data_IF_813994080395
#
_entry.id   IF_813994080395
#
_cell.length_a   1.000
_cell.length_b   1.000
_cell.length_c   1.000
_cell.angle_alpha   90.00
_cell.angle_beta   90.00
_cell.angle_gamma   90.00
#
_symmetry.space_group_name_H-M   'P 1'
#
loop_
_entity.id
_entity.type
_entity.pdbx_description
1 polymer ?
#
# COMPACT_ATOMS: atom_id res chain seq x y z
N UNK A 1 19.59 -71.49 -39.66
CA UNK A 1 18.79 -70.03 -40.68
C UNK A 1 18.15 -69.52 -39.36
N UNK A 2 17.95 -68.17 -39.17
CA UNK A 2 17.39 -67.39 -38.53
C UNK A 2 16.54 -67.75 -36.69
N UNK A 3 16.75 -67.03 -35.52
CA UNK A 3 17.04 -65.64 -35.33
C UNK A 3 17.10 -65.34 -33.94
N UNK A 4 18.29 -64.05 -33.59
CA UNK A 4 18.38 -63.37 -32.66
C UNK A 4 16.53 -62.56 -32.08
N UNK A 5 16.90 -62.55 -30.60
CA UNK A 5 15.82 -61.08 -30.40
C UNK A 5 16.63 -61.14 -28.60
N UNK A 6 17.87 -60.62 -28.51
CA UNK A 6 17.74 -59.64 -27.41
C UNK A 6 16.18 -59.18 -26.40
N UNK A 7 17.23 -59.26 -25.84
CA UNK A 7 16.54 -59.02 -23.88
C UNK A 7 17.20 -57.17 -24.19
N UNK A 8 16.01 -56.21 -24.64
CA UNK A 8 16.89 -54.89 -24.04
C UNK A 8 16.74 -54.57 -22.37
N UNK A 9 17.58 -53.98 -21.91
CA UNK A 9 17.97 -53.72 -21.07
C UNK A 9 18.05 -52.09 -20.87
N UNK A 10 16.05 -51.79 -20.25
CA UNK A 10 15.69 -50.53 -20.35
C UNK A 10 16.66 -49.43 -19.34
N UNK A 11 17.75 -49.42 -19.42
CA UNK A 11 18.11 -48.21 -18.41
C UNK A 11 17.52 -46.83 -18.03
N UNK A 12 16.45 -47.23 -16.96
CA UNK A 12 16.01 -45.82 -16.76
C UNK A 12 16.72 -44.76 -16.05
N UNK A 13 17.09 -44.08 -16.41
CA UNK A 13 18.17 -42.60 -16.21
C UNK A 13 16.97 -41.65 -15.32
N UNK A 14 16.81 -42.12 -14.37
CA UNK A 14 16.30 -41.18 -13.45
C UNK A 14 17.33 -39.80 -12.91
N UNK A 15 16.64 -39.07 -13.90
CA UNK A 15 17.31 -37.66 -13.84
C UNK A 15 17.26 -36.90 -12.41
N UNK A 16 17.89 -36.97 -11.47
CA UNK A 16 17.68 -36.07 -10.45
C UNK A 16 17.20 -34.54 -10.63
N UNK A 17 16.51 -34.37 -11.18
CA UNK A 17 15.96 -33.08 -11.17
C UNK A 17 16.18 -32.24 -9.58
N UNK A 18 17.41 -31.87 -9.20
CA UNK A 18 17.95 -31.15 -8.07
C UNK A 18 17.30 -29.99 -8.04
N UNK A 19 15.96 -30.05 -7.22
CA UNK A 19 15.01 -28.89 -6.84
C UNK A 19 16.07 -27.65 -6.71
N UNK A 20 15.96 -26.59 -7.55
CA UNK A 20 17.32 -25.21 -7.52
C UNK A 20 17.25 -24.58 -5.35
N UNK A 21 18.28 -24.78 -5.05
CA UNK A 21 18.06 -24.56 -3.91
C UNK A 21 17.92 -22.89 -3.55
N UNK A 22 16.76 -22.16 -3.86
CA UNK A 22 15.95 -21.04 -4.02
C UNK A 22 16.66 -20.36 -2.41
N UNK A 23 17.58 -19.56 -2.75
CA UNK A 23 18.04 -19.01 -1.09
C UNK A 23 17.14 -17.96 -0.63
N UNK A 24 16.69 -17.53 0.65
CA UNK A 24 16.02 -16.93 1.15
C UNK A 24 16.78 -15.71 1.64
N UNK A 25 16.37 -14.21 1.26
CA UNK A 25 17.46 -13.30 1.79
C UNK A 25 16.45 -12.22 2.22
N UNK A 26 16.84 -11.25 2.99
CA UNK A 26 16.00 -9.90 3.45
C UNK A 26 15.83 -9.27 2.45
N UNK A 27 14.28 -8.86 2.11
CA UNK A 27 14.07 -7.58 1.15
C UNK A 27 13.59 -6.75 1.82
N UNK A 28 13.87 -5.40 1.43
CA UNK A 28 12.44 -4.27 1.57
C UNK A 28 11.72 -4.06 0.50
N UNK A 29 10.49 -4.10 0.95
CA UNK A 29 9.75 -3.83 -0.39
C UNK A 29 9.47 -1.95 0.01
N UNK A 30 8.70 -1.17 -0.88
CA UNK A 30 8.70 0.47 -0.58
C UNK A 30 7.03 0.13 -1.22
N UNK A 31 5.89 0.20 -0.59
CA UNK A 31 4.85 0.24 -1.26
C UNK A 31 4.23 1.29 -1.82
N UNK A 32 3.57 1.80 -2.55
CA UNK A 32 2.53 2.82 -3.13
C UNK A 32 1.62 3.22 -2.00
N UNK A 33 1.51 4.18 -1.68
CA UNK A 33 0.86 5.20 -1.06
C UNK A 33 -0.71 3.88 -0.62
N UNK A 34 -1.60 3.51 0.36
CA UNK A 34 -2.43 2.77 0.21
C UNK A 34 -2.92 2.61 1.43
N UNK A 35 -4.06 2.07 2.51
CA UNK A 35 -4.29 1.57 3.73
C UNK A 35 -3.46 2.02 4.66
N UNK A 36 -4.39 3.02 5.01
CA UNK A 36 -3.30 3.79 6.57
C UNK A 36 -1.47 4.76 5.75
N UNK A 37 -1.62 4.59 4.70
CA UNK A 37 -0.21 5.35 4.00
C UNK A 37 0.70 4.55 3.11
N UNK A 38 1.49 5.20 2.81
CA UNK A 38 2.73 4.81 2.50
C UNK A 38 3.71 4.01 3.23
N UNK A 39 3.95 2.56 2.82
CA UNK A 39 5.35 2.04 3.57
C UNK A 39 6.41 1.05 3.35
N UNK A 40 7.07 1.00 4.06
CA UNK A 40 7.86 -0.28 3.99
C UNK A 40 7.78 -1.48 4.58
N UNK A 41 7.70 -2.60 3.45
CA UNK A 41 7.56 -4.08 3.96
C UNK A 41 9.07 -4.38 3.88
N UNK A 42 9.24 -5.78 5.11
CA UNK A 42 10.47 -6.10 5.01
C UNK A 42 10.02 -8.24 5.03
N UNK A 43 10.86 -8.67 4.67
CA UNK A 43 10.27 -9.70 3.96
C UNK A 43 11.48 -10.73 4.00
N UNK A 44 11.59 -12.18 4.86
CA UNK A 44 12.70 -12.79 4.52
C UNK A 44 12.31 -13.89 3.10
N UNK A 45 12.85 -14.13 2.02
CA UNK A 45 11.79 -14.96 1.01
C UNK A 45 12.35 -14.63 -0.09
N UNK A 46 12.30 -15.48 -1.36
CA UNK A 46 13.17 -15.63 -2.47
C UNK A 46 13.20 -14.33 -3.24
N UNK A 47 12.27 -13.20 -3.03
CA UNK A 47 12.22 -11.74 -3.58
C UNK A 47 11.58 -10.54 -2.65
N UNK A 48 11.18 -9.35 -2.64
CA UNK A 48 11.00 -8.57 -2.35
C UNK A 48 9.11 -8.67 -2.25
N UNK A 49 8.66 -9.85 -2.05
CA UNK A 49 7.62 -10.24 -1.86
C UNK A 49 7.20 -11.15 -0.46
N UNK A 50 5.74 -11.13 0.34
CA UNK A 50 5.13 -12.31 1.01
C UNK A 50 6.15 -13.81 0.95
N UNK A 51 6.91 -14.20 2.16
CA UNK A 51 7.82 -15.33 2.03
C UNK A 51 6.33 -16.02 3.03
N UNK A 52 7.68 -16.86 3.81
CA UNK A 52 6.94 -17.79 5.00
C UNK A 52 6.76 -17.21 6.65
N UNK A 53 5.63 -16.97 6.77
CA UNK A 53 5.65 -16.12 7.70
C UNK A 53 6.21 -16.44 9.02
N UNK A 54 6.74 -18.05 9.27
CA UNK A 54 7.64 -18.85 10.25
C UNK A 54 8.93 -18.03 10.26
N UNK A 55 9.05 -17.15 9.73
CA UNK A 55 10.77 -16.52 9.59
C UNK A 55 10.30 -14.76 10.42
N UNK A 56 9.58 -14.50 10.63
CA UNK A 56 9.08 -13.22 11.17
C UNK A 56 9.51 -12.96 11.86
N UNK A 57 9.27 -13.85 13.14
CA UNK A 57 9.88 -13.80 14.56
C UNK A 57 11.62 -13.59 14.82
N UNK A 58 12.57 -14.32 13.38
CA UNK A 58 13.71 -14.43 12.71
C UNK A 58 14.22 -13.25 12.91
N UNK A 59 13.39 -12.38 11.81
CA UNK A 59 14.42 -11.14 11.78
C UNK A 59 13.43 -10.07 12.59
N UNK A 60 12.43 -10.09 13.43
CA UNK A 60 11.80 -8.26 14.15
C UNK A 60 12.84 -8.03 14.56
N UNK A 61 13.91 -8.24 14.81
CA UNK A 61 15.21 -7.20 15.40
C UNK A 61 15.53 -6.55 14.31
N UNK A 62 15.60 -6.59 12.78
CA UNK A 62 15.78 -5.83 12.14
C UNK A 62 15.43 -4.00 11.82
N UNK A 63 16.17 -3.37 11.95
CA UNK A 63 16.90 -1.80 12.06
C UNK A 63 16.58 -1.32 10.90
N UNK A 64 15.73 -0.92 10.58
CA UNK A 64 15.31 0.17 9.26
C UNK A 64 15.99 1.80 9.69
N UNK A 65 16.20 2.52 8.27
CA UNK A 65 16.78 3.80 8.38
C UNK A 65 16.17 4.37 6.72
N UNK A 66 15.44 5.58 6.97
CA UNK A 66 15.01 6.54 5.96
C UNK A 66 15.98 7.44 5.65
N UNK A 67 16.50 7.59 4.09
CA UNK A 67 16.83 8.92 3.98
C UNK A 67 16.02 9.30 2.74
N UNK A 68 15.23 10.88 3.16
CA UNK A 68 14.71 11.72 1.99
C UNK A 68 15.23 12.68 1.62
N UNK A 69 16.29 13.13 2.57
CA UNK A 69 17.46 13.66 2.20
C UNK A 69 19.06 13.76 2.26
N UNK A 70 19.64 13.60 1.39
CA UNK A 70 21.35 13.10 0.89
C UNK A 70 22.17 12.95 2.67
N UNK A 71 22.23 11.64 2.90
CA UNK A 71 23.80 11.18 3.84
C UNK A 71 22.96 11.35 5.03
N UNK A 72 21.46 12.21 5.39
CA UNK A 72 20.86 11.79 6.53
C UNK A 72 19.96 10.42 6.60
N UNK A 73 19.93 9.51 7.42
CA UNK A 73 19.64 8.61 8.04
C UNK A 73 18.61 8.37 8.78
N UNK A 74 17.45 8.55 8.57
CA UNK A 74 16.32 8.47 10.38
C UNK A 74 15.98 7.34 10.66
N UNK A 75 15.78 6.73 11.75
CA UNK A 75 15.27 5.47 12.46
C UNK A 75 13.80 5.56 12.02
N UNK A 76 13.35 4.35 11.80
CA UNK A 76 12.10 3.72 11.42
C UNK A 76 11.81 3.04 12.24
N UNK A 77 10.86 3.42 12.47
CA UNK A 77 9.70 2.11 14.13
C UNK A 77 9.37 1.37 12.80
N UNK A 78 9.85 -0.23 13.40
CA UNK A 78 9.37 -1.04 12.94
C UNK A 78 8.16 -1.85 13.51
N UNK A 79 7.14 -2.63 13.11
CA UNK A 79 6.03 -3.01 13.80
C UNK A 79 6.34 -4.56 12.86
N UNK A 80 5.95 -5.30 13.71
CA UNK A 80 6.04 -7.04 13.56
C UNK A 80 4.09 -6.88 13.19
N UNK A 81 3.70 -7.59 11.96
CA UNK A 81 2.83 -8.27 11.58
C UNK A 81 3.01 -9.91 11.89
N UNK A 82 1.25 -10.44 11.12
CA UNK A 82 1.58 -12.00 11.24
C UNK A 82 2.84 -12.66 10.01
N UNK A 83 2.93 -11.84 8.75
CA UNK A 83 3.61 -12.21 7.93
C UNK A 83 4.79 -11.24 7.22
N UNK A 84 5.12 -9.95 7.92
CA UNK A 84 6.09 -9.10 7.09
C UNK A 84 6.50 -8.29 8.68
N UNK A 85 7.38 -7.47 8.59
CA UNK A 85 7.65 -6.34 9.36
C UNK A 85 7.20 -5.06 8.34
N UNK A 86 6.67 -3.85 9.30
CA UNK A 86 6.38 -3.26 8.26
C UNK A 86 6.79 -1.71 8.78
N UNK A 87 7.36 -0.31 8.44
CA UNK A 87 7.34 0.80 9.36
C UNK A 87 6.76 1.87 7.62
N UNK A 88 6.18 2.66 8.36
CA UNK A 88 5.45 3.74 7.73
C UNK A 88 6.56 4.93 7.13
N UNK A 89 6.33 5.52 5.94
CA UNK A 89 7.23 6.31 5.32
C UNK A 89 6.17 7.50 5.18
N UNK A 90 7.30 8.77 4.65
CA UNK A 90 6.71 10.20 4.13
C UNK A 90 5.83 9.55 2.46
N UNK A 91 4.38 10.16 2.56
CA UNK A 91 3.29 9.66 1.46
C UNK A 91 4.07 9.99 0.07
N UNK A 92 4.93 10.99 -0.50
CA UNK A 92 5.27 11.54 -1.35
C UNK A 92 6.77 11.26 -1.26
N UNK A 93 7.51 11.59 -2.26
CA UNK A 93 8.76 11.83 -2.70
C UNK A 93 9.62 10.68 -2.73
N UNK A 94 11.54 10.89 -3.04
CA UNK A 94 11.82 10.07 -3.48
C UNK A 94 12.70 9.45 -2.53
N UNK A 95 12.97 8.44 -1.64
CA UNK A 95 13.12 8.27 -0.90
C UNK A 95 14.10 6.77 -0.75
N UNK A 96 14.98 6.50 0.19
CA UNK A 96 15.68 5.05 -0.01
C UNK A 96 15.87 4.49 1.48
N UNK A 97 15.18 3.45 1.77
CA UNK A 97 15.35 2.60 2.94
C UNK A 97 16.17 1.86 2.92
N UNK A 98 16.81 1.91 4.02
CA UNK A 98 18.48 0.53 4.44
C UNK A 98 18.30 -0.15 5.67
N UNK A 99 18.63 -1.35 5.53
CA UNK A 99 18.13 -2.26 7.21
C UNK A 99 19.78 -2.76 7.09
N UNK A 100 19.06 -3.51 8.57
CA UNK A 100 20.31 -4.26 9.27
C UNK A 100 19.45 -5.70 9.94
N UNK A 101 20.10 -6.60 10.05
CA UNK A 101 19.56 -7.63 10.36
C UNK A 101 20.64 -8.85 10.57
N UNK A 102 20.93 -9.43 12.13
CA UNK A 102 21.93 -10.39 12.34
C UNK A 102 20.77 -11.74 12.45
N UNK A 103 20.55 -12.32 11.45
CA UNK A 103 19.91 -12.95 11.35
C UNK A 103 20.30 -14.21 12.50
N UNK A 104 21.68 -14.50 12.59
CA UNK A 104 21.94 -15.87 13.66
C UNK A 104 22.88 -16.69 13.32
N UNK A 105 23.42 -17.38 13.59
CA UNK A 105 24.64 -18.35 13.51
C UNK A 105 23.15 -19.59 12.92
N UNK A 106 24.13 -19.98 11.74
CA UNK A 106 23.83 -21.61 10.80
C UNK A 106 24.50 -22.54 11.05
N UNK A 107 24.35 -23.40 11.56
CA UNK A 107 24.92 -24.46 11.85
C UNK A 107 24.52 -25.72 11.11
N UNK A 108 24.99 -26.15 10.44
CA UNK A 108 24.58 -27.55 9.50
C UNK A 108 25.22 -28.86 9.39
N UNK A 109 24.97 -29.58 9.46
CA UNK A 109 25.53 -30.75 10.11
C UNK A 109 26.26 -30.99 8.21
N UNK A 110 27.75 -31.04 8.30
CA UNK A 110 28.80 -30.72 7.40
C UNK A 110 29.32 -29.84 6.82
N UNK A 111 28.36 -28.89 7.33
CA UNK A 111 29.06 -27.40 6.76
C UNK A 111 29.33 -26.55 7.55
N UNK A 112 30.73 -25.84 7.56
CA UNK A 112 30.59 -24.77 8.17
C UNK A 112 29.89 -23.56 8.72
N UNK A 113 30.33 -23.52 10.09
CA UNK A 113 29.11 -22.79 10.91
C UNK A 113 29.17 -21.32 10.31
N UNK A 114 28.39 -20.57 10.06
CA UNK A 114 28.67 -19.18 9.94
C UNK A 114 27.42 -18.18 10.66
N UNK A 115 27.89 -17.08 10.80
CA UNK A 115 26.99 -16.03 11.75
C UNK A 115 26.28 -15.30 9.96
N UNK A 116 25.32 -15.56 9.65
CA UNK A 116 24.66 -14.90 8.70
C UNK A 116 24.26 -13.35 9.24
N UNK A 117 24.49 -12.76 8.33
CA UNK A 117 24.06 -10.80 8.15
C UNK A 117 23.34 -10.73 6.89
N UNK A 118 22.08 -9.67 7.21
CA UNK A 118 21.46 -8.80 6.24
C UNK A 118 21.41 -7.31 6.11
N UNK A 119 21.97 -6.63 4.82
CA UNK A 119 21.81 -5.62 5.16
C UNK A 119 21.03 -5.27 3.40
N UNK A 120 19.57 -5.01 4.02
CA UNK A 120 18.34 -4.83 3.17
C UNK A 120 18.68 -3.09 2.13
N UNK A 121 18.25 -3.07 1.18
CA UNK A 121 17.90 -1.53 0.33
C UNK A 121 16.76 -2.01 -0.32
N UNK A 122 16.17 -0.58 -0.42
CA UNK A 122 15.04 -0.19 -1.23
C UNK A 122 15.06 1.29 -1.48
N UNK A 123 14.93 1.56 -3.34
CA UNK A 123 14.76 2.87 -3.48
C UNK A 123 13.10 2.73 -4.28
N UNK A 124 12.63 4.00 -4.21
CA UNK A 124 11.35 4.80 -4.94
C UNK A 124 11.54 6.19 -5.09
N UNK A 125 11.17 6.75 -6.38
CA UNK A 125 10.84 8.10 -6.70
C UNK A 125 11.60 8.23 -7.91
N UNK A 126 11.84 9.86 -7.77
CA UNK A 126 12.39 10.26 -9.49
C UNK A 126 14.17 10.00 -9.44
N UNK A 127 14.59 9.27 -10.43
CA UNK A 127 15.80 9.13 -10.39
C UNK A 127 17.39 10.24 -10.18
N UNK A 128 16.92 11.64 -10.67
CA UNK A 128 17.31 12.47 -10.51
C UNK A 128 18.34 12.21 -9.13
N UNK A 129 16.58 12.82 -8.20
CA UNK A 129 16.80 12.54 -6.44
C UNK A 129 17.55 11.97 -6.11
N UNK A 130 17.27 10.47 -6.32
CA UNK A 130 17.83 9.27 -6.18
C UNK A 130 19.55 9.13 -6.29
N UNK A 131 19.81 9.63 -7.22
CA UNK A 131 21.36 9.75 -7.65
C UNK A 131 22.28 10.02 -6.76
N UNK A 132 21.71 11.44 -6.38
CA UNK A 132 22.26 12.53 -5.12
C UNK A 132 22.27 11.70 -3.81
N UNK A 133 21.16 10.60 -3.13
CA UNK A 133 21.33 10.24 -1.96
C UNK A 133 22.85 9.27 -2.07
N UNK A 134 23.06 9.33 -0.81
CA UNK A 134 24.24 8.00 -0.21
C UNK A 134 23.96 7.13 -0.09
N UNK A 135 24.90 6.62 0.41
CA UNK A 135 25.38 4.89 0.95
C UNK A 135 25.37 5.17 2.71
N UNK A 136 24.83 4.51 3.14
CA UNK A 136 24.70 4.69 4.64
C UNK A 136 26.12 4.68 5.61
N UNK A 137 26.94 4.13 4.76
CA UNK A 137 28.39 4.29 5.39
C UNK A 137 28.72 3.76 6.51
N UNK A 138 27.75 3.08 7.02
CA UNK A 138 28.23 2.13 8.78
C UNK A 138 27.88 0.91 8.68
N UNK A 139 27.01 0.44 7.32
CA UNK A 139 26.99 -1.32 7.06
C UNK A 139 27.87 -1.52 6.40
N UNK A 140 27.92 -2.95 6.44
CA UNK A 140 29.57 -3.64 5.98
C UNK A 140 29.50 -4.34 4.73
N UNK A 141 28.37 -3.95 4.03
CA UNK A 141 28.15 -4.58 2.54
C UNK A 141 27.00 -3.22 2.08
N UNK A 142 26.40 -2.96 1.12
CA UNK A 142 25.72 -2.22 0.53
C UNK A 142 25.74 -2.56 -1.43
N UNK A 143 24.60 -2.40 -1.66
CA UNK A 143 24.67 -2.05 -2.98
C UNK A 143 23.93 -0.65 -3.35
N UNK A 144 25.05 0.20 -4.59
CA UNK A 144 24.74 1.57 -4.51
C UNK A 144 24.39 1.28 -5.93
N UNK A 145 22.84 2.26 -6.76
CA UNK A 145 22.67 2.26 -7.90
C UNK A 145 22.53 3.68 -8.60
N UNK A 146 23.16 4.20 -9.25
CA UNK A 146 23.11 4.90 -10.16
C UNK A 146 21.67 4.93 -11.25
N UNK A 147 21.03 5.74 -11.55
CA UNK A 147 20.22 5.31 -12.58
C UNK A 147 20.46 6.53 -13.94
N UNK A 148 20.62 5.46 -15.21
CA UNK A 148 21.55 6.83 -16.18
C UNK A 148 20.10 6.35 -17.48
N UNK A 149 19.21 7.20 -17.54
CA UNK A 149 18.10 6.62 -18.18
C UNK A 149 17.42 5.56 -18.26
N UNK A 150 17.50 4.46 -19.01
CA UNK A 150 16.91 3.37 -19.09
C UNK A 150 17.79 1.94 -18.51
N UNK A 151 19.20 2.49 -17.91
CA UNK A 151 20.18 1.90 -17.66
C UNK A 151 20.52 1.73 -15.83
N UNK A 152 21.17 0.95 -15.24
CA UNK A 152 21.03 0.95 -14.02
C UNK A 152 22.70 0.72 -13.70
N UNK A 153 23.27 1.89 -13.04
CA UNK A 153 24.85 1.24 -12.71
C UNK A 153 24.80 0.62 -11.43
N UNK A 154 25.16 -0.63 -11.07
CA UNK A 154 25.52 -1.34 -9.45
C UNK A 154 26.63 -0.96 -9.85
N UNK A 155 26.91 -0.80 -7.79
CA UNK A 155 28.54 -0.52 -7.13
C UNK A 155 28.10 -1.34 -5.77
N UNK A 156 28.96 -2.30 -5.96
CA UNK A 156 29.05 -3.34 -4.64
C UNK A 156 30.00 -2.43 -3.89
N UNK A 157 29.66 -1.89 -2.20
CA UNK A 157 30.71 -1.33 -1.00
C UNK A 157 30.83 -2.68 0.18
N UNK A 158 31.88 -2.92 0.14
CA UNK A 158 32.26 -3.14 1.36
C UNK A 158 32.87 -2.18 2.61
N UNK A 159 32.60 -2.13 3.97
CA UNK A 159 32.82 -0.84 4.68
C UNK A 159 33.39 0.85 4.03
N UNK A 160 32.10 0.90 2.92
CA UNK A 160 32.26 1.94 2.30
C UNK A 160 33.42 2.22 0.67
N UNK A 161 34.22 1.11 0.32
CA UNK A 161 34.86 0.55 -0.27
C UNK A 161 34.39 0.10 -1.51
N UNK A 162 34.67 0.60 -3.16
CA UNK A 162 34.28 -0.32 -3.97
C UNK A 162 34.79 -2.18 -3.94
N UNK A 163 34.37 -3.17 -4.41
CA UNK A 163 34.13 -4.23 -4.31
C UNK A 163 35.09 -5.11 -5.80
N UNK A 164 36.04 -4.93 -6.11
CA UNK A 164 35.91 -5.68 -7.77
C UNK A 164 35.51 -6.83 -7.87
N UNK A 165 35.33 -7.19 -9.31
CA UNK A 165 34.52 -8.40 -9.40
C UNK A 165 33.84 -9.06 -8.67
N UNK A 166 32.69 -7.76 -7.92
CA UNK A 166 31.52 -8.69 -7.28
C UNK A 166 31.06 -9.06 -7.70
N UNK A 167 29.73 -10.52 -7.62
CA UNK A 167 28.76 -10.63 -8.48
C UNK A 167 27.33 -9.87 -8.17
N UNK A 168 26.81 -9.63 -8.80
CA UNK A 168 25.36 -8.94 -8.59
C UNK A 168 24.55 -10.23 -9.48
N UNK A 169 23.55 -10.73 -8.47
CA UNK A 169 22.02 -11.00 -8.99
C UNK A 169 20.86 -10.38 -9.35
N UNK A 170 20.54 -10.55 -10.08
CA UNK A 170 19.17 -9.80 -10.31
C UNK A 170 18.05 -10.51 -10.66
N UNK A 171 16.80 -10.74 -9.82
CA UNK A 171 16.06 -11.16 -9.62
C UNK A 171 14.80 -10.51 -9.90
N UNK A 172 13.93 -11.31 -11.40
CA UNK A 172 12.47 -10.71 -11.61
C UNK A 172 11.16 -11.26 -10.62
N UNK A 173 10.25 -10.75 -11.25
CA UNK A 173 9.01 -11.58 -10.34
C UNK A 173 8.34 -12.71 -10.69
N UNK A 174 9.56 -13.51 -11.75
CA UNK A 174 9.00 -14.63 -12.50
C UNK A 174 10.13 -15.46 -11.78
N UNK A 175 11.21 -14.99 -10.47
CA UNK A 175 12.08 -15.59 -10.25
C UNK A 175 13.26 -16.00 -10.99
N UNK A 176 13.37 -15.48 -12.58
CA UNK A 176 14.73 -15.38 -13.26
C UNK A 176 15.69 -14.82 -12.65
N UNK A 177 16.73 -15.23 -12.88
CA UNK A 177 18.17 -14.70 -11.99
C UNK A 177 18.76 -13.93 -13.55
N UNK A 178 19.48 -13.56 -13.01
CA UNK A 178 20.86 -12.76 -14.17
C UNK A 178 22.25 -12.36 -12.97
N UNK A 179 23.21 -13.05 -13.57
CA UNK A 179 24.27 -12.94 -12.58
C UNK A 179 24.85 -11.79 -13.79
N UNK A 180 25.40 -10.49 -12.83
CA UNK A 180 26.86 -9.65 -13.44
C UNK A 180 27.33 -9.79 -12.54
N UNK A 181 28.57 -9.64 -13.37
CA UNK A 181 30.17 -9.69 -12.54
C UNK A 181 30.87 -7.61 -13.03
N UNK A 182 31.19 -7.18 -11.60
CA UNK A 182 31.73 -6.01 -11.66
C UNK A 182 32.78 -5.92 -12.13
N UNK A 183 32.94 -4.99 -13.05
CA UNK A 183 34.53 -4.29 -13.06
C UNK A 183 36.03 -4.33 -12.07
N UNK A 184 36.88 -3.64 -12.41
CA UNK A 184 37.80 -3.49 -12.04
C UNK A 184 37.48 -2.13 -10.64
N UNK A 185 36.38 -1.35 -10.83
CA UNK A 185 36.45 -0.53 -10.04
C UNK A 185 34.37 -0.66 -9.05
N UNK A 186 34.63 -1.73 -9.68
CA UNK A 186 33.17 -2.32 -9.09
C UNK A 186 31.78 -2.20 -8.81
N UNK A 187 31.77 -2.11 -10.34
CA UNK A 187 30.75 -1.70 -10.89
C UNK A 187 30.22 -2.93 -12.11
N UNK A 188 28.61 -2.76 -12.14
CA UNK A 188 28.19 -3.21 -13.47
C UNK A 188 26.95 -3.10 -13.55
N UNK A 189 26.70 -2.12 -15.15
CA UNK A 189 25.90 -2.42 -15.70
C UNK A 189 24.71 -3.09 -16.05
N UNK A 190 23.09 -2.67 -15.81
CA UNK A 190 22.39 -3.29 -16.00
C UNK A 190 21.31 -2.84 -17.01
N UNK A 191 20.18 -3.61 -17.76
CA UNK A 191 18.71 -3.08 -18.05
C UNK A 191 17.98 -4.16 -17.74
N UNK A 192 16.96 -3.29 -16.84
CA UNK A 192 15.80 -4.11 -16.47
C UNK A 192 14.92 -4.29 -17.65
N UNK A 193 14.94 -5.63 -18.10
CA UNK A 193 13.78 -5.89 -19.74
C UNK A 193 12.65 -5.40 -19.74
N UNK A 194 12.07 -5.24 -18.44
CA UNK A 194 10.31 -4.72 -19.01
C UNK A 194 10.19 -4.38 -17.50
N UNK A 195 9.05 -3.18 -17.65
CA UNK A 195 8.40 -2.77 -16.13
C UNK A 195 7.72 -3.97 -15.36
N UNK A 196 8.23 -4.03 -13.84
CA UNK A 196 7.87 -4.82 -12.95
C UNK A 196 8.81 -4.50 -12.04
N UNK A 197 8.33 -5.47 -10.66
CA UNK A 197 9.45 -5.34 -9.40
C UNK A 197 10.87 -6.41 -9.50
N UNK A 198 12.05 -5.78 -9.51
CA UNK A 198 13.04 -6.23 -9.38
C UNK A 198 13.68 -5.91 -7.89
N UNK A 199 14.50 -7.40 -7.46
CA UNK A 199 15.89 -7.38 -6.88
C UNK A 199 17.18 -7.50 -7.46
N UNK A 200 18.07 -7.06 -6.91
CA UNK A 200 19.69 -7.42 -6.47
C UNK A 200 20.00 -7.60 -5.62
N UNK A 201 20.52 -8.85 -5.40
CA UNK A 201 21.42 -8.91 -4.21
C UNK A 201 22.82 -9.31 -5.05
N UNK A 202 23.93 -9.34 -3.47
CA UNK A 202 25.54 -9.33 -3.59
C UNK A 202 25.83 -10.34 -2.56
N UNK A 203 27.00 -11.15 -2.18
CA UNK A 203 26.97 -11.50 -1.41
C UNK A 203 28.57 -11.13 -0.91
N UNK A 204 29.06 -11.46 0.39
CA UNK A 204 30.43 -11.52 0.39
C UNK A 204 30.63 -12.37 2.01
N UNK A 205 31.89 -13.60 1.85
CA UNK A 205 32.25 -13.83 3.19
C UNK A 205 33.32 -13.77 3.78
N UNK A 206 33.54 -13.58 5.34
CA UNK A 206 34.56 -13.40 5.80
C UNK A 206 34.82 -14.37 6.55
N UNK A 207 36.31 -14.81 6.61
CA UNK A 207 36.63 -16.35 7.80
C UNK A 207 36.91 -15.62 8.83
N UNK A 208 36.27 -14.76 9.14
CA UNK A 208 36.27 -14.38 10.73
C UNK A 208 35.47 -14.95 11.51
N UNK A 209 35.96 -16.19 12.70
CA UNK A 209 35.76 -16.96 13.63
C UNK A 209 35.40 -15.96 14.76
N UNK A 210 33.74 -16.41 15.26
CA UNK A 210 33.42 -15.48 16.83
C UNK A 210 32.27 -16.98 17.18
N UNK A 211 31.45 -15.78 18.48
CA UNK A 211 30.46 -16.76 18.72
C UNK A 211 30.06 -15.73 18.87
N UNK A 212 28.39 -15.81 19.30
CA UNK A 212 26.59 -15.32 19.14
C UNK A 212 25.81 -16.41 19.83
N UNK A 213 25.27 -15.63 21.04
CA UNK A 213 24.21 -15.82 21.74
C UNK A 213 24.87 -17.56 22.38
N UNK A 214 25.87 -18.34 22.73
CA UNK A 214 26.68 -19.41 22.96
C UNK A 214 26.82 -20.21 21.72
N UNK A 215 26.68 -19.69 20.37
CA UNK A 215 26.67 -20.59 19.03
C UNK A 215 28.08 -19.77 18.42
N UNK A 216 28.81 -21.27 18.35
CA UNK A 216 30.22 -20.86 17.00
C UNK A 216 30.23 -20.68 16.15
N UNK A 217 30.84 -19.92 15.64
CA UNK A 217 30.53 -19.73 14.00
C UNK A 217 32.26 -19.54 13.49
N UNK A 218 32.39 -19.77 12.00
CA UNK A 218 34.29 -19.88 11.53
C UNK A 218 33.63 -18.91 10.45
N UNK A 219 33.73 -18.32 10.18
CA UNK A 219 32.97 -17.52 8.93
C UNK A 219 31.61 -16.12 9.14
N UNK A 220 31.49 -15.29 8.28
CA UNK A 220 30.50 -14.02 8.60
C UNK A 220 30.47 -14.31 7.19
N UNK A 221 28.72 -14.41 6.84
CA UNK A 221 28.34 -14.52 5.42
C UNK A 221 27.23 -13.24 5.56
N UNK A 222 27.43 -12.21 4.73
CA UNK A 222 26.78 -10.90 4.26
C UNK A 222 26.57 -10.74 2.93
N UNK A 223 25.03 -10.60 3.57
CA UNK A 223 23.70 -10.32 2.18
C UNK A 223 23.33 -9.03 1.91
N UNK A 224 24.08 -8.30 0.50
CA UNK A 224 22.94 -6.91 0.62
C UNK A 224 22.47 -6.81 -0.71
N UNK A 225 20.84 -6.37 -0.63
CA UNK A 225 19.86 -6.93 -1.42
C UNK A 225 19.39 -5.13 -1.77
N UNK A 226 18.81 -4.97 -2.64
CA UNK A 226 18.87 -4.03 -3.42
C UNK A 226 17.17 -3.93 -3.60
N UNK A 227 16.21 -3.78 -3.64
CA UNK A 227 14.62 -3.64 -4.52
C UNK A 227 14.02 -2.28 -4.82
N UNK A 228 13.23 -2.88 -5.96
CA UNK A 228 12.65 -1.47 -6.30
C UNK A 228 11.68 -1.55 -7.69
N UNK A 229 10.53 -1.03 -7.91
CA UNK A 229 9.67 -0.97 -8.84
C UNK A 229 10.66 -0.69 -10.38
N UNK A 230 10.66 -0.75 -11.27
CA UNK A 230 11.00 -0.43 -12.14
C UNK A 230 9.58 -0.44 -13.54
N UNK A 231 9.76 1.31 -14.56
CA UNK A 231 10.75 2.45 -14.00
C UNK A 231 10.26 2.73 -12.44
N UNK A 232 11.26 3.37 -11.76
CA UNK A 232 11.31 3.80 -11.03
C UNK A 232 10.04 5.08 -10.68
N UNK A 233 9.76 5.77 -11.57
CA UNK A 233 8.74 6.75 -11.99
C UNK A 233 8.17 6.37 -13.13
N UNK A 234 6.82 6.18 -13.07
CA UNK A 234 5.62 6.07 -14.45
C UNK A 234 5.36 7.14 -13.96
N UNK A 235 5.14 7.73 -15.34
CA UNK A 235 4.48 9.39 -15.70
C UNK A 235 3.44 9.00 -16.75
N UNK A 236 3.51 8.11 -17.25
CA UNK A 236 1.92 7.19 -18.22
C UNK A 236 0.92 6.59 -17.60
N UNK A 237 -0.39 7.41 -18.13
CA UNK A 237 -1.85 7.09 -16.96
C UNK A 237 -1.64 5.58 -18.13
N UNK A 238 -2.67 3.82 -16.74
CA UNK A 238 -2.71 2.96 -17.54
C UNK A 238 -4.40 2.87 -18.25
N UNK A 239 -4.66 3.01 -19.30
CA UNK A 239 -5.87 3.08 -20.45
C UNK A 239 -6.78 2.20 -19.36
N UNK A 240 -6.43 1.16 -19.15
CA UNK A 240 -7.37 -0.22 -18.23
C UNK A 240 -7.60 0.07 -16.90
N UNK A 241 -6.61 1.27 -16.55
CA UNK A 241 -6.92 1.73 -14.92
C UNK A 241 -7.69 2.60 -15.02
N UNK A 242 -7.69 3.59 -15.98
CA UNK A 242 -8.78 4.82 -16.20
C UNK A 242 -10.33 3.73 -16.56
N UNK A 243 -10.59 3.21 -17.68
CA UNK A 243 -11.84 2.66 -17.71
C UNK A 243 -12.23 1.80 -16.71
N UNK A 244 -11.47 1.52 -15.97
CA UNK A 244 -11.78 0.67 -14.44
C UNK A 244 -12.47 1.51 -13.65
N UNK A 245 -11.88 2.68 -13.19
CA UNK A 245 -12.08 3.65 -12.35
C UNK A 245 -13.47 4.53 -13.06
N UNK A 246 -13.63 4.84 -14.15
CA UNK A 246 -14.45 5.39 -14.90
C UNK A 246 -16.00 4.24 -14.97
N UNK A 247 -16.10 3.26 -14.99
CA UNK A 247 -16.85 2.32 -14.85
C UNK A 247 -17.79 1.61 -13.21
N UNK A 248 -16.36 2.16 -12.60
CA UNK A 248 -17.05 2.26 -11.14
C UNK A 248 -17.71 3.33 -10.73
N UNK A 249 -17.40 4.51 -11.00
CA UNK A 249 -17.91 5.94 -11.08
C UNK A 249 -19.40 5.60 -11.47
N UNK A 250 -19.58 5.02 -12.83
CA UNK A 250 -20.52 5.32 -13.46
C UNK A 250 -21.70 4.07 -12.60
N UNK A 251 -21.57 3.57 -12.18
CA UNK A 251 -22.03 2.04 -11.13
C UNK A 251 -22.91 2.49 -10.30
N UNK A 252 -22.40 4.36 -9.68
CA UNK A 252 -22.75 4.64 -8.39
C UNK A 252 -23.85 5.16 -8.54
N UNK A 253 -24.98 4.61 -7.51
CA UNK A 253 -26.26 5.56 -7.44
C UNK A 253 -25.71 7.21 -7.63
N UNK A 254 -26.44 8.12 -8.42
CA UNK A 254 -26.38 9.79 -8.25
C UNK A 254 -27.67 10.39 -8.18
N UNK A 255 -28.09 11.35 -7.66
CA UNK A 255 -29.34 12.12 -8.01
C UNK A 255 -29.13 13.20 -9.47
N UNK A 256 -29.36 12.96 -10.16
CA UNK A 256 -30.05 13.74 -11.33
C UNK A 256 -31.28 14.39 -10.96
N UNK A 257 -30.83 15.52 -12.02
CA UNK A 257 -31.98 16.54 -11.66
C UNK A 257 -32.34 17.10 -10.21
N UNK A 258 -31.68 16.83 -9.03
CA UNK A 258 -32.01 16.89 -7.95
C UNK A 258 -32.83 18.66 -7.38
N UNK A 259 -34.37 18.33 -7.17
CA UNK A 259 -34.94 19.52 -6.82
C UNK A 259 -34.55 20.22 -5.11
N UNK A 260 -34.09 19.42 -4.54
CA UNK A 260 -34.36 19.24 -3.08
C UNK A 260 -34.79 18.92 -2.66
N UNK A 261 -35.33 18.36 -1.43
CA UNK A 261 -36.43 17.88 -0.17
C UNK A 261 -36.03 18.33 1.56
N UNK A 262 -37.13 18.18 2.04
CA UNK A 262 -37.25 18.58 3.03
C UNK A 262 -37.40 17.02 4.21
N UNK A 263 -37.47 17.09 5.13
CA UNK A 263 -37.78 15.94 6.30
C UNK A 263 -37.66 16.61 7.93
N UNK A 264 -38.73 15.67 8.09
CA UNK A 264 -38.43 15.57 9.84
C UNK A 264 -37.05 14.67 9.83
N UNK A 265 -36.56 14.98 11.16
CA UNK A 265 -35.33 14.27 11.51
C UNK A 265 -35.41 13.72 13.01
N UNK A 266 -34.99 13.01 14.25
CA UNK A 266 -35.16 12.58 14.67
C UNK A 266 -33.59 11.43 14.99
N UNK A 267 -33.36 12.04 16.47
CA UNK A 267 -31.80 11.31 16.44
C UNK A 267 -31.61 11.02 17.83
N UNK A 268 -30.01 10.81 18.19
CA UNK A 268 -29.57 10.61 19.28
C UNK A 268 -28.18 11.16 18.92
N UNK A 269 -26.89 11.99 19.96
CA UNK A 269 -25.68 12.19 19.71
C UNK A 269 -25.49 11.51 21.44
N UNK A 270 -24.27 10.52 21.15
CA UNK A 270 -24.08 9.77 22.47
C UNK A 270 -25.13 9.49 23.60
N UNK A 271 -26.34 9.41 23.33
CA UNK A 271 -27.54 8.54 24.04
C UNK A 271 -28.49 10.36 24.52
N UNK A 272 -28.05 11.27 23.88
CA UNK A 272 -28.80 12.92 23.73
C UNK A 272 -30.03 12.49 22.99
N UNK A 273 -30.81 12.64 23.14
CA UNK A 273 -31.96 12.85 22.29
C UNK A 273 -31.92 14.41 21.24
N UNK A 274 -32.35 14.21 19.90
CA UNK A 274 -32.58 15.25 19.55
C UNK A 274 -33.64 15.41 18.39
N UNK A 275 -34.34 16.70 17.58
CA UNK A 275 -35.92 16.37 17.10
C UNK A 275 -35.23 17.71 16.24
N UNK A 276 -35.63 17.81 14.58
CA UNK A 276 -35.43 18.63 14.31
C UNK A 276 -36.60 18.53 12.42
N UNK A 277 -36.10 19.61 11.90
CA UNK A 277 -36.53 19.86 10.52
C UNK A 277 -35.23 19.92 9.47
N UNK A 278 -34.94 19.22 8.38
CA UNK A 278 -33.64 19.36 7.98
C UNK A 278 -34.47 19.40 6.07
N UNK A 279 -33.67 20.71 5.48
CA UNK A 279 -34.00 21.09 4.20
C UNK A 279 -32.58 21.05 3.09
N UNK A 280 -32.76 20.41 2.16
CA UNK A 280 -31.88 20.02 1.10
C UNK A 280 -31.99 21.01 0.37
N UNK A 281 -31.21 21.86 -0.55
CA UNK A 281 -31.61 22.39 -2.05
C UNK A 281 -31.55 21.96 -3.07
N UNK A 282 -31.89 22.10 -4.34
CA UNK A 282 -31.62 22.02 -5.04
C UNK A 282 -29.94 21.83 -5.83
N UNK A 283 -29.41 22.80 -4.94
CA UNK A 283 -28.03 22.94 -4.81
C UNK A 283 -27.09 22.21 -3.65
N UNK A 284 -27.86 21.38 -3.16
CA UNK A 284 -27.22 20.44 -2.43
C UNK A 284 -26.59 21.17 -0.68
N UNK A 285 -27.11 22.98 -0.45
CA UNK A 285 -27.13 23.21 0.70
C UNK A 285 -27.75 22.29 1.78
N UNK A 286 -27.43 22.23 3.09
CA UNK A 286 -28.19 21.25 4.07
C UNK A 286 -28.61 22.92 5.07
N UNK A 287 -29.77 22.88 5.77
CA UNK A 287 -29.87 23.07 6.21
C UNK A 287 -30.78 22.61 7.68
N UNK A 288 -30.41 22.85 9.43
CA UNK A 288 -31.01 21.84 10.48
C UNK A 288 -31.85 23.04 10.80
N UNK A 289 -33.05 23.18 11.02
CA UNK A 289 -33.93 23.23 12.29
C UNK A 289 -33.49 22.70 13.12
N UNK A 290 -33.01 23.16 14.78
CA UNK A 290 -33.75 22.15 15.74
C UNK A 290 -34.87 22.55 16.60
N UNK A 291 -35.42 22.11 16.82
CA UNK A 291 -37.02 22.03 17.68
C UNK A 291 -36.49 22.97 18.94
N UNK A 292 -35.27 22.56 19.66
CA UNK A 292 -34.72 23.03 20.93
C UNK A 292 -33.62 23.90 20.40
N UNK A 293 -33.85 25.43 20.35
CA UNK A 293 -32.53 26.47 20.46
C UNK A 293 -31.88 26.41 21.22
N UNK A 294 -32.02 25.53 22.64
CA UNK A 294 -30.96 25.86 23.68
C UNK A 294 -30.10 24.53 23.80
N UNK A 295 -30.29 23.42 23.04
CA UNK A 295 -29.54 22.32 22.68
C UNK A 295 -27.96 22.50 21.96
N UNK A 296 -27.28 22.09 22.43
CA UNK A 296 -25.53 22.18 22.06
C UNK A 296 -25.24 22.23 20.56
N UNK A 297 -24.61 23.40 20.32
CA UNK A 297 -23.98 23.47 19.19
C UNK A 297 -23.55 22.29 18.30
N UNK A 298 -23.27 20.96 19.22
CA UNK A 298 -22.43 19.88 18.66
C UNK A 298 -23.71 19.40 18.02
N UNK A 299 -25.09 19.33 18.65
CA UNK A 299 -25.54 18.52 17.74
C UNK A 299 -25.53 18.83 15.89
N UNK A 300 -25.97 20.54 16.20
CA UNK A 300 -26.38 21.38 14.80
C UNK A 300 -24.33 20.92 13.99
N UNK A 301 -23.49 21.02 14.61
CA UNK A 301 -22.22 20.63 13.72
C UNK A 301 -22.69 19.72 13.18
N UNK A 302 -23.01 18.81 14.22
CA UNK A 302 -22.66 16.87 13.30
C UNK A 302 -23.51 17.03 12.10
N UNK A 303 -25.09 17.29 12.55
CA UNK A 303 -25.92 16.72 11.76
C UNK A 303 -25.81 17.61 10.56
N UNK A 304 -25.62 18.83 10.04
CA UNK A 304 -24.91 19.56 9.01
C UNK A 304 -23.66 18.87 8.49
N UNK A 305 -22.55 18.31 8.91
CA UNK A 305 -21.44 17.73 8.36
C UNK A 305 -21.97 16.34 8.16
N UNK A 306 -22.69 15.68 8.61
CA UNK A 306 -22.79 14.46 8.21
C UNK A 306 -23.96 14.40 6.64
N UNK A 307 -25.11 15.07 6.93
CA UNK A 307 -25.59 15.71 5.26
C UNK A 307 -25.03 16.10 4.59
N UNK A 308 -24.42 17.18 4.78
CA UNK A 308 -23.01 17.78 3.86
C UNK A 308 -22.26 16.56 3.31
N UNK A 309 -21.61 15.54 3.62
CA UNK A 309 -20.97 14.37 3.44
C UNK A 309 -21.54 13.89 2.52
N UNK A 310 -22.74 13.01 3.13
CA UNK A 310 -24.05 12.40 2.09
C UNK A 310 -24.56 13.31 0.91
N UNK A 311 -24.65 14.24 0.72
CA UNK A 311 -25.21 15.04 -0.10
C UNK A 311 -23.77 15.71 -1.24
N UNK A 312 -22.77 15.68 -0.84
CA UNK A 312 -21.46 15.89 -1.66
C UNK A 312 -21.20 14.97 -2.70
N UNK A 313 -21.60 13.65 -1.92
CA UNK A 313 -21.39 12.23 -2.46
C UNK A 313 -22.60 11.89 -3.98
N UNK A 314 -23.98 12.13 -3.06
CA UNK A 314 -24.63 12.04 -4.21
C UNK A 314 -25.13 13.06 -5.69
N UNK A 315 -24.56 14.14 -5.26
CA UNK A 315 -24.96 15.15 -6.49
C UNK A 315 -23.79 14.69 -7.17
N UNK A 316 -24.50 15.69 -8.80
CA UNK A 316 -23.51 15.14 -9.55
C UNK A 316 -22.01 16.30 -9.72
N UNK A 317 -20.82 15.87 -9.37
CA UNK A 317 -19.91 16.93 -9.91
C UNK A 317 -19.65 17.81 -11.16
N UNK A 318 -20.27 18.86 -11.56
CA UNK A 318 -19.52 19.69 -12.57
C UNK A 318 -18.75 19.16 -12.68
N UNK A 319 -18.50 19.15 -14.09
CA UNK A 319 -16.72 18.78 -15.08
C UNK A 319 -16.09 20.27 -14.63
N UNK A 320 -15.05 19.99 -13.61
CA UNK A 320 -14.00 21.48 -13.27
C UNK A 320 -13.67 22.12 -14.59
N UNK A 321 -14.37 23.20 -15.16
CA UNK A 321 -13.49 24.09 -16.27
C UNK A 321 -12.02 24.48 -15.85
N UNK A 322 -11.15 24.13 -16.90
CA UNK A 322 -9.77 24.73 -16.75
C UNK A 322 -8.62 24.02 -16.77
N UNK A 323 -7.59 24.10 -17.14
CA UNK A 323 -6.10 23.75 -17.45
C UNK A 323 -5.41 23.24 -16.07
N UNK A 324 -6.11 21.87 -15.25
CA UNK A 324 -5.07 21.40 -14.79
C UNK A 324 -4.50 19.96 -15.08
N UNK A 325 -3.10 19.59 -15.10
CA UNK A 325 -2.93 18.49 -15.54
C UNK A 325 -3.61 17.83 -14.94
N UNK A 326 -4.40 16.50 -16.52
CA UNK A 326 -5.13 15.47 -15.74
C UNK A 326 -4.41 14.41 -14.50
N UNK A 327 -4.91 14.47 -13.61
CA UNK A 327 -4.08 13.19 -12.75
C UNK A 327 -3.84 11.79 -13.80
N UNK A 328 -2.82 11.37 -13.33
CA UNK A 328 -2.15 10.23 -13.69
C UNK A 328 -2.47 8.93 -13.34
N UNK A 329 -3.71 8.44 -14.08
CA UNK A 329 -4.28 7.33 -13.12
C UNK A 329 -3.29 6.21 -13.70
N UNK A 330 -3.10 4.87 -12.63
CA UNK A 330 -2.10 3.52 -13.18
C UNK A 330 -2.67 2.80 -12.06
N UNK A 331 -2.30 1.08 -12.28
CA UNK A 331 -2.47 0.57 -11.42
C UNK A 331 -1.23 0.34 -10.34
N UNK A 332 -1.81 0.07 -9.38
CA UNK A 332 -0.36 0.34 -8.21
C UNK A 332 0.63 -1.50 -8.33
N UNK A 333 0.14 -2.54 -8.22
CA UNK A 333 0.37 -3.81 -8.25
C UNK A 333 0.28 -4.02 -9.69
N UNK A 334 1.09 -5.15 -9.46
CA UNK A 334 0.99 -6.36 -10.45
C UNK A 334 -0.33 -7.36 -10.77
N UNK A 335 -0.51 -7.99 -9.57
CA UNK A 335 -0.84 -9.35 -8.94
C UNK A 335 -2.61 -8.23 -8.78
N UNK A 336 -3.58 -9.00 -9.09
CA UNK A 336 -4.93 -8.80 -8.85
C UNK A 336 -5.36 -10.01 -8.14
N UNK A 337 -4.94 -9.92 -7.22
CA UNK A 337 -5.41 -11.11 -6.24
C UNK A 337 -6.41 -10.97 -4.70
N UNK A 338 -6.15 -9.35 -4.91
CA UNK A 338 -6.61 -8.69 -3.30
C UNK A 338 -8.10 -8.94 -3.28
N UNK A 339 -8.58 -9.40 -2.07
CA UNK A 339 -9.83 -9.58 -1.54
C UNK A 339 -10.72 -8.74 -2.34
N UNK A 340 -10.27 -7.20 -1.79
CA UNK A 340 -10.87 -5.95 -2.22
C UNK A 340 -10.93 -5.24 -3.42
N UNK A 341 -10.02 -6.08 -4.30
CA UNK A 341 -10.21 -5.44 -5.96
C UNK A 341 -8.72 -4.92 -6.29
N UNK A 342 -8.51 -4.46 -6.89
CA UNK A 342 -7.28 -3.73 -8.04
C UNK A 342 -6.80 -2.52 -7.79
N UNK A 343 -5.94 -2.33 -7.13
CA UNK A 343 -5.36 -0.99 -6.17
C UNK A 343 -4.88 -0.07 -7.32
N UNK A 344 -5.40 1.12 -7.43
CA UNK A 344 -4.93 1.87 -8.55
C UNK A 344 -4.25 3.63 -7.52
N UNK A 345 -3.51 3.88 -8.16
CA UNK A 345 -3.05 4.89 -7.94
C UNK A 345 -3.04 6.43 -8.78
N UNK A 346 -3.63 7.49 -8.13
CA UNK A 346 -3.26 8.98 -8.70
C UNK A 346 -2.49 9.35 -8.49
N UNK A 347 -1.47 9.54 -9.23
CA UNK A 347 -0.50 10.57 -9.28
C UNK A 347 -0.69 11.95 -9.63
N UNK A 348 -0.72 13.10 -8.83
CA UNK A 348 -0.56 14.28 -9.14
C UNK A 348 -2.27 14.65 -8.62
N UNK A 349 -2.43 16.07 -8.64
CA UNK A 349 -3.99 16.47 -8.27
C UNK A 349 -3.79 16.95 -6.68
N UNK A 350 -5.30 17.66 -6.53
CA UNK A 350 -5.52 17.87 -4.97
C UNK A 350 -4.98 17.38 -3.75
N UNK A 351 -5.37 15.81 -3.89
CA UNK A 351 -5.09 15.08 -3.48
C UNK A 351 -4.55 13.56 -3.80
N UNK A 352 -3.83 13.21 -3.45
CA UNK A 352 -2.69 12.33 -4.00
C UNK A 352 -3.80 10.62 -3.08
N UNK A 353 -3.96 10.23 -3.66
CA UNK A 353 -5.41 9.16 -3.92
C UNK A 353 -5.10 7.73 -4.40
N UNK A 354 -5.39 6.27 -3.36
CA UNK A 354 -5.53 5.52 -4.17
C UNK A 354 -7.27 4.81 -3.64
N UNK A 355 -7.04 3.78 -4.68
CA UNK A 355 -8.32 3.57 -4.46
C UNK A 355 -8.33 1.72 -4.91
N UNK A 356 -8.86 1.06 -4.05
CA UNK A 356 -9.48 -0.37 -4.75
C UNK A 356 -11.15 -0.59 -5.52
N UNK A 357 -10.40 -0.73 -6.61
CA UNK A 357 -12.12 -1.50 -7.47
C UNK A 357 -11.87 -2.71 -7.05
N UNK A 358 -13.35 -3.25 -7.27
CA UNK A 358 -13.79 -4.39 -7.61
C UNK A 358 -15.27 -4.64 -8.13
N UNK A 359 -15.22 -5.78 -8.65
CA UNK A 359 -16.68 -5.58 -9.12
C UNK A 359 -17.92 -4.57 -9.66
N UNK A 360 -17.12 -3.38 -10.48
CA UNK A 360 -17.44 -2.18 -10.77
C UNK A 360 -17.71 -1.23 -9.47
N UNK A 361 -17.11 -1.42 -8.57
CA UNK A 361 -17.64 -0.75 -6.86
C UNK A 361 -15.86 -0.14 -6.68
N UNK A 362 -16.08 0.86 -6.29
CA UNK A 362 -14.83 1.32 -5.25
C UNK A 362 -15.20 0.88 -4.02
N UNK A 363 -14.37 0.23 -3.80
CA UNK A 363 -14.16 -0.86 -2.02
C UNK A 363 -13.26 -0.24 -1.36
N UNK A 364 -12.27 0.15 -1.65
CA UNK A 364 -11.51 1.22 -0.86
C UNK A 364 -11.31 2.31 -1.19
N UNK A 365 -11.22 3.55 -0.54
CA UNK A 365 -10.64 4.93 -0.62
C UNK A 365 -9.43 4.99 0.13
N UNK A 366 -8.59 5.98 0.14
CA UNK A 366 -6.99 5.89 0.62
C UNK A 366 -7.05 7.52 0.15
N UNK A 367 -6.97 8.43 0.98
CA UNK A 367 -6.43 9.46 1.33
C UNK A 367 -5.49 10.13 2.31
N UNK A 368 -4.37 11.46 1.89
CA UNK A 368 -3.38 11.75 2.40
C UNK A 368 -4.11 13.22 2.90
N UNK A 369 -4.51 13.35 4.32
CA UNK A 369 -5.13 14.67 4.74
C UNK A 369 -4.11 15.22 5.92
N UNK A 370 -3.63 16.85 5.26
CA UNK A 370 -2.83 16.98 6.88
C UNK A 370 -1.32 15.97 7.11
N UNK A 371 -1.89 15.95 8.87
CA UNK A 371 -0.96 15.01 9.11
C UNK A 371 -1.42 13.23 9.38
N UNK A 372 -2.79 13.23 9.08
CA UNK A 372 -2.94 11.83 8.98
C UNK A 372 -3.10 11.13 7.38
N UNK A 373 -3.43 9.58 7.65
CA UNK A 373 -3.72 8.86 6.56
C UNK A 373 -5.73 8.69 6.65
N UNK A 374 -6.41 8.59 5.89
CA UNK A 374 -7.46 8.12 6.27
C UNK A 374 -7.72 7.18 4.63
N UNK A 375 -8.32 5.67 5.59
CA UNK A 375 -8.73 4.93 4.16
C UNK A 375 -10.48 4.89 5.23
N UNK A 376 -11.10 4.44 3.72
CA UNK A 376 -12.25 4.36 3.61
C UNK A 376 -12.53 2.79 3.02
N UNK A 377 -12.95 2.07 4.11
CA UNK A 377 -13.64 0.37 3.39
C UNK A 377 -14.84 0.21 3.44
N UNK A 378 -15.58 -0.04 2.00
CA UNK A 378 -16.84 -0.30 1.97
C UNK A 378 -17.09 -2.43 2.33
N UNK A 379 -18.05 -2.00 3.07
CA UNK A 379 -18.14 -3.33 3.34
C UNK A 379 -19.38 -3.97 2.79
N UNK A 380 -20.40 -3.01 2.89
CA UNK A 380 -22.04 -3.62 2.14
C UNK A 380 -22.22 -2.47 1.43
N UNK A 381 -23.17 -2.74 -0.07
CA UNK A 381 -23.68 -1.72 -0.65
C UNK A 381 -25.41 -2.36 -1.59
N UNK A 382 -26.22 -1.38 -1.29
CA UNK A 382 -27.57 -1.48 -1.84
C UNK A 382 -27.62 -1.55 -3.56
N UNK A 383 -28.41 -2.14 -3.83
CA UNK A 383 -28.59 -1.92 -5.47
C UNK A 383 -30.00 -0.98 -5.43
N UNK A 384 -29.73 -0.20 -5.58
CA UNK A 384 -31.42 0.83 -6.09
C UNK A 384 -32.10 0.20 -7.39
N UNK A 385 -33.18 0.96 -7.95
CA UNK A 385 -33.80 0.45 -8.57
C UNK A 385 -33.36 0.52 -10.02
N UNK A 386 -32.51 1.30 -10.22
CA UNK A 386 -31.36 1.29 -11.72
C UNK A 386 -30.01 0.63 -11.64
N UNK A 387 -30.18 -0.50 -10.58
CA UNK A 387 -29.06 -1.38 -10.18
C UNK A 387 -27.91 -0.84 -10.09
N UNK A 388 -27.82 0.57 -9.80
CA UNK A 388 -26.61 1.19 -9.44
C UNK A 388 -26.38 1.35 -7.80
N UNK A 389 -24.91 1.15 -7.16
CA UNK A 389 -25.03 0.89 -6.11
C UNK A 389 -25.07 2.29 -5.13
N UNK A 390 -25.89 1.98 -3.78
CA UNK A 390 -26.09 2.74 -2.59
C UNK A 390 -24.97 2.24 -1.71
N UNK A 391 -24.14 3.61 -0.75
CA UNK A 391 -23.29 2.73 0.11
C UNK A 391 -24.31 2.41 1.61
N UNK A 392 -24.33 0.97 1.54
CA UNK A 392 -25.15 0.32 3.25
C UNK A 392 -24.45 0.38 4.50
N UNK A 393 -23.06 0.10 4.33
CA UNK A 393 -21.78 0.58 5.66
C UNK A 393 -20.80 0.01 5.20
N UNK A 394 -19.84 1.23 5.24
CA UNK A 394 -18.33 0.74 5.55
C UNK A 394 -18.04 1.58 6.52
N UNK A 395 -16.65 1.45 6.75
CA UNK A 395 -15.41 1.98 8.17
C UNK A 395 -14.87 2.96 7.42
N UNK A 396 -14.45 4.04 8.16
CA UNK A 396 -13.24 5.02 7.78
C UNK A 396 -12.06 5.20 8.81
N UNK A 397 -10.95 4.64 9.10
CA UNK A 397 -9.71 4.52 9.63
C UNK A 397 -8.94 5.70 9.69
N UNK A 398 -8.48 6.18 10.39
CA UNK A 398 -7.74 7.49 10.56
C UNK A 398 -6.22 7.09 11.26
N UNK A 399 -5.28 6.87 10.48
CA UNK A 399 -4.12 6.61 11.14
C UNK A 399 -3.60 8.47 11.21
N UNK A 400 -2.18 8.16 12.63
CA UNK A 400 -1.51 9.62 12.05
C UNK A 400 -0.45 8.94 10.85
N UNK A 401 0.00 10.21 10.58
CA UNK A 401 0.92 9.67 9.10
C UNK A 401 2.10 9.14 9.35
N UNK A 402 2.75 10.04 10.63
CA UNK A 402 4.54 9.76 11.01
C UNK A 402 4.87 8.38 11.50
N UNK A 403 3.58 8.35 12.37
CA UNK A 403 3.85 7.01 13.42
C UNK A 403 3.14 6.01 12.77
N UNK A 404 2.02 6.00 11.75
CA UNK A 404 1.23 5.43 11.92
C UNK A 404 0.04 4.45 12.62
N UNK A 405 0.04 5.28 13.55
CA UNK A 405 -0.55 4.90 14.77
C UNK A 405 -2.38 5.27 14.42
N UNK A 406 -3.10 4.14 14.59
CA UNK A 406 -4.56 3.77 14.49
C UNK A 406 -4.82 5.11 15.32
N UNK A 407 -5.96 6.26 15.35
CA UNK A 407 -6.22 6.92 16.22
C UNK A 407 -8.19 6.86 16.15
N UNK A 408 -8.75 6.95 15.02
CA UNK A 408 -10.08 6.70 15.11
C UNK A 408 -10.24 5.53 14.07
N UNK A 409 -11.60 4.70 14.76
CA UNK A 409 -12.21 3.91 13.52
C UNK A 409 -13.70 4.42 13.92
N UNK A 410 -14.28 5.15 12.77
CA UNK A 410 -15.90 4.84 12.36
C UNK A 410 -16.19 4.08 11.67
N UNK A 411 -17.40 3.46 12.38
CA UNK A 411 -18.19 2.28 11.36
C UNK A 411 -19.59 2.98 11.03
N UNK A 412 -20.08 3.06 9.86
CA UNK A 412 -20.77 4.26 9.09
C UNK A 412 -21.81 3.41 8.57
N UNK A 413 -23.35 3.27 9.32
CA UNK A 413 -24.70 2.39 8.15
C UNK A 413 -25.49 3.26 7.83
N UNK A 414 -26.05 3.35 7.10
CA UNK A 414 -26.85 3.83 5.55
C UNK A 414 -27.92 3.27 5.91
N UNK A 415 -29.41 3.69 5.57
CA UNK A 415 -30.72 3.39 4.95
C UNK A 415 -30.95 4.02 3.90
N UNK A 416 -31.43 3.90 3.14
CA UNK A 416 -32.37 4.58 1.76
C UNK A 416 -33.76 4.37 1.62
N UNK A 417 -34.55 5.53 1.29
CA UNK A 417 -36.04 5.77 0.87
C UNK A 417 -35.97 6.08 -0.75
N UNK A 418 -36.42 5.23 -1.15
CA UNK A 418 -36.67 6.34 -2.89
C UNK A 418 -37.66 6.70 -2.50
N UNK A 419 -38.18 7.89 -3.13
CA UNK A 419 -38.95 9.16 -2.82
C UNK A 419 -38.90 9.83 -4.70
N UNK A 420 -40.12 9.58 -5.19
CA UNK A 420 -39.57 9.61 -6.40
C UNK A 420 -38.95 9.09 -7.57
N UNK A 421 -38.16 9.60 -7.82
CA UNK A 421 -36.87 9.30 -8.97
C UNK A 421 -35.43 9.20 -8.20
N UNK A 422 -35.44 9.48 -6.61
CA UNK A 422 -34.47 9.87 -5.96
C UNK A 422 -34.13 9.06 -4.52
N UNK A 423 -33.29 8.08 -4.58
CA UNK A 423 -33.23 7.20 -3.42
C UNK A 423 -32.28 8.01 -2.21
N UNK A 424 -33.37 8.95 -1.00
CA UNK A 424 -32.77 10.03 0.12
C UNK A 424 -32.52 9.03 1.07
N UNK A 425 -31.61 9.70 2.20
CA UNK A 425 -31.19 8.75 3.10
C UNK A 425 -32.64 8.98 4.12
N UNK A 426 -32.37 7.45 4.62
CA UNK A 426 -33.64 7.33 6.02
C UNK A 426 -33.07 7.43 7.13
N UNK A 427 -31.62 6.52 7.36
CA UNK A 427 -31.32 6.25 8.30
C UNK A 427 -29.56 6.69 7.95
N UNK A 428 -29.11 7.00 9.12
CA UNK A 428 -27.37 7.13 9.21
C UNK A 428 -27.01 6.95 10.96
N UNK A 429 -25.84 6.30 10.59
CA UNK A 429 -25.30 5.76 12.24
C UNK A 429 -23.98 5.80 12.63
N UNK A 430 -23.18 6.54 13.07
CA UNK A 430 -21.80 6.22 13.04
C UNK A 430 -21.72 5.74 14.35
N UNK A 431 -20.83 4.81 14.45
CA UNK A 431 -19.59 4.30 15.55
C UNK A 431 -18.49 5.06 15.54
N UNK A 432 -18.40 5.34 16.46
CA UNK A 432 -16.55 5.63 16.44
C UNK A 432 -15.95 5.21 17.52
N UNK A 433 -15.01 4.37 17.20
CA UNK A 433 -14.14 3.80 18.63
C UNK A 433 -12.91 4.80 18.66
N UNK A 434 -12.39 4.98 19.32
CA UNK A 434 -10.65 5.70 19.87
C UNK A 434 -10.51 5.33 21.20
N UNK A 435 -8.82 5.30 21.43
CA UNK A 435 -8.78 5.14 22.76
C UNK A 435 -9.35 5.90 23.91
N UNK A 436 -10.21 6.56 23.82
CA UNK A 436 -10.94 6.95 24.87
C UNK A 436 -12.07 6.38 24.67
N UNK A 437 -12.55 5.12 24.04
CA UNK A 437 -14.14 4.26 23.80
C UNK A 437 -14.31 4.74 22.91
N UNK A 438 -16.05 4.41 23.13
CA UNK A 438 -16.74 4.18 21.82
C UNK A 438 -18.15 5.36 22.06
N UNK A 439 -18.32 6.16 21.38
CA UNK A 439 -19.50 7.07 20.87
C UNK A 439 -19.94 6.65 19.56
N UNK A 440 -21.43 7.12 19.74
CA UNK A 440 -22.74 6.15 18.97
C UNK A 440 -23.69 7.59 18.44
N UNK A 441 -23.76 8.00 17.43
CA UNK A 441 -24.45 8.75 17.18
C UNK A 441 -25.30 8.82 16.04
N UNK A 442 -26.49 8.82 15.89
CA UNK A 442 -27.52 8.78 14.54
C UNK A 442 -28.76 9.42 14.57
N UNK A 443 -29.41 9.59 13.20
CA UNK A 443 -30.12 9.77 13.06
C UNK A 443 -31.64 9.51 11.96
N UNK A 444 -32.14 9.65 12.05
CA UNK A 444 -33.77 8.54 11.12
C UNK A 444 -34.32 10.22 10.72
N UNK A 445 -34.22 10.10 9.04
CA UNK A 445 -35.14 11.18 8.41
C UNK A 445 -36.83 10.27 8.10
N UNK A 446 -37.82 11.30 8.37
CA UNK A 446 -39.36 10.37 7.64
C UNK A 446 -39.83 11.99 7.49
N UNK A 447 -40.95 11.90 6.91
CA UNK A 447 -41.99 12.16 5.90
C UNK A 447 -40.68 13.41 5.08
N UNK A 448 -40.09 12.67 4.16
CA UNK A 448 -39.68 13.32 2.66
C UNK A 448 -40.43 14.08 2.25
N UNK A 449 -40.33 15.24 1.64
CA UNK A 449 -40.95 16.26 0.67
C UNK A 449 -40.44 16.63 -0.39
N UNK A 450 -40.55 16.86 -1.34
CA UNK A 450 -39.78 17.13 -1.96
C UNK A 450 -40.73 18.28 -2.52
N UNK A 451 -39.75 19.22 -3.02
CA UNK A 451 -40.46 21.09 -3.50
C UNK A 451 -41.57 20.56 -4.72
N UNK A 452 -42.36 21.15 -4.22
CA UNK A 452 -43.35 21.56 -5.68
C UNK A 452 -42.69 21.92 -7.23
N UNK A 453 -42.42 21.46 -8.22
CA UNK A 453 -42.28 21.94 -9.94
C UNK A 453 -43.21 23.62 -9.68
N UNK A 454 -42.31 24.20 -9.62
CA UNK A 454 -42.55 26.40 -10.25
C UNK A 454 -42.55 25.54 -11.28
#
# INVERSE_FOLDING_TARGET
MKSSRLFLLAFLLTALVGKPARAHFLFIRILPPAEGGRAAEVYFSELAEAGDPRFIAKIAHTELWLQTASGNFEPLKVHQTPDRLRAWLPYTGSLVVTGKCRYGVLARSGQTPFLLRHFPKAIAGNPDELNKRRPHGKLPLEIVATIEGRRMRLLALRDGKPVPKAEFVTVDSELKNLTLTADGEGQAQWTPPAPGNYAVYTRHTSKEAGELDGQKYEEIRDFATLAFAWPLERKDADAAAVALFEEALAARATWKDFPGFSAAISGSLNGRSFDGTITIDARGKVSFADTDPSREESVASWVQEQLESIVLHRLPRPAAPGARPKPVLRFGESKNDHPLGRLLIFDGGKFASSYRVKDRQIMVVNRHVGQQNMTITVLDNDRNTEGLFLPRSYTVEYWEATSGALTRTETVQERWQRVHAWDLPAQHTVTAATQAGLAVQSFTLTKHEIPKSK
#
